data_IF_512715630626
#
_entry.id   IF_512715630626
#
_cell.length_a   1.000
_cell.length_b   1.000
_cell.length_c   1.000
_cell.angle_alpha   90.00
_cell.angle_beta   90.00
_cell.angle_gamma   90.00
#
_symmetry.space_group_name_H-M   'P 1'
#
loop_
_entity.id
_entity.type
_entity.pdbx_description
1 polymer ?
#
# COMPACT_ATOMS: atom_id res chain seq x y z
N UNK A 1 -5.60 15.84 -25.45
CA UNK A 1 -6.65 14.38 -25.83
C UNK A 1 -5.71 13.63 -26.48
N UNK A 2 -4.68 13.53 -27.39
CA UNK A 2 -4.01 12.73 -27.94
C UNK A 2 -2.75 11.96 -27.18
N UNK A 3 -2.62 12.73 -26.32
CA UNK A 3 -1.39 11.91 -25.33
C UNK A 3 -1.69 10.91 -24.55
N UNK A 4 -2.57 11.47 -23.70
CA UNK A 4 -3.20 10.32 -22.47
C UNK A 4 -3.51 9.35 -22.63
N UNK A 5 -4.16 8.81 -24.27
CA UNK A 5 -4.81 7.96 -25.08
C UNK A 5 -3.58 6.75 -25.17
N UNK A 6 -2.47 7.67 -25.64
CA UNK A 6 -1.16 6.70 -26.38
C UNK A 6 -0.34 6.41 -24.86
N UNK A 7 -1.05 6.83 -23.80
CA UNK A 7 -0.25 6.15 -22.45
C UNK A 7 -0.83 5.25 -21.68
N UNK A 8 -2.02 4.53 -21.80
CA UNK A 8 -3.09 4.12 -21.43
C UNK A 8 -3.16 2.94 -22.19
N UNK A 9 -3.07 3.20 -24.11
CA UNK A 9 -2.85 2.00 -24.85
C UNK A 9 -1.12 1.86 -24.83
N UNK A 10 -0.32 2.09 -24.62
CA UNK A 10 1.06 1.79 -24.46
C UNK A 10 1.54 0.52 -23.61
N UNK A 11 0.73 1.15 -21.94
CA UNK A 11 0.52 -0.15 -21.04
C UNK A 11 -0.44 -1.43 -21.44
N UNK A 12 -0.99 -1.34 -22.30
CA UNK A 12 -2.11 -2.79 -22.61
C UNK A 12 -1.73 -3.26 -24.17
N UNK A 13 -0.66 -2.53 -24.56
CA UNK A 13 -0.43 -2.76 -26.17
C UNK A 13 0.70 -3.03 -26.40
N UNK A 14 1.44 -4.74 -25.95
CA UNK A 14 2.60 -5.24 -27.15
C UNK A 14 1.67 -5.47 -27.99
N UNK A 15 2.64 -5.25 -29.29
CA UNK A 15 2.66 -5.60 -30.61
C UNK A 15 2.66 -4.51 -31.91
N UNK A 16 3.82 -4.65 -32.30
CA UNK A 16 4.80 -4.74 -33.58
C UNK A 16 4.59 -3.02 -34.14
N UNK A 17 5.63 -1.94 -34.29
CA UNK A 17 6.54 -1.90 -35.34
C UNK A 17 7.69 -1.58 -35.59
N UNK A 18 8.40 -2.11 -35.99
CA UNK A 18 9.51 -1.76 -36.79
C UNK A 18 9.11 -0.86 -38.10
N UNK A 19 10.42 0.32 -37.98
CA UNK A 19 10.18 1.00 -39.24
C UNK A 19 10.81 2.12 -39.52
N UNK A 20 11.90 2.27 -39.47
CA UNK A 20 12.67 2.96 -40.79
C UNK A 20 12.84 4.64 -40.55
N UNK A 21 13.83 5.23 -40.71
CA UNK A 21 14.75 6.51 -41.02
C UNK A 21 13.90 7.22 -41.76
N UNK A 22 13.69 8.44 -42.09
CA UNK A 22 15.13 9.14 -42.54
C UNK A 22 14.32 10.66 -42.97
N UNK A 23 15.39 11.45 -42.48
CA UNK A 23 15.63 12.76 -42.60
C UNK A 23 14.97 13.83 -42.79
N UNK A 24 15.10 15.16 -42.67
CA UNK A 24 15.62 16.57 -42.53
C UNK A 24 15.65 17.16 -41.79
N UNK A 25 16.39 17.92 -41.10
CA UNK A 25 17.09 19.11 -40.10
C UNK A 25 16.12 20.30 -40.62
N UNK A 26 15.44 20.81 -39.53
CA UNK A 26 15.18 22.17 -39.25
C UNK A 26 15.53 22.39 -37.49
N UNK A 27 16.07 23.67 -37.59
CA UNK A 27 16.72 23.96 -36.09
C UNK A 27 15.79 24.89 -35.58
N UNK A 28 14.60 24.57 -34.83
CA UNK A 28 14.27 25.39 -33.80
C UNK A 28 13.76 24.22 -32.92
N UNK A 29 14.80 24.23 -31.35
CA UNK A 29 15.09 22.93 -30.58
C UNK A 29 14.34 23.87 -29.64
N UNK A 30 12.55 23.87 -29.58
CA UNK A 30 11.61 23.64 -28.99
C UNK A 30 11.72 21.75 -28.63
N UNK A 31 11.94 21.04 -27.53
CA UNK A 31 12.79 19.87 -27.49
C UNK A 31 11.03 19.14 -27.35
N UNK A 32 11.24 18.27 -28.48
CA UNK A 32 10.20 17.18 -28.68
C UNK A 32 9.98 16.28 -27.76
N UNK A 33 8.75 15.49 -26.96
CA UNK A 33 8.67 15.00 -26.23
C UNK A 33 9.60 13.56 -26.53
N UNK A 34 9.89 13.04 -25.44
CA UNK A 34 10.61 11.82 -26.39
C UNK A 34 10.54 10.82 -25.16
N UNK A 35 9.54 9.67 -25.67
CA UNK A 35 9.49 8.33 -24.70
C UNK A 35 10.10 7.32 -25.34
N UNK A 36 10.92 6.60 -24.29
CA UNK A 36 11.36 5.53 -24.27
C UNK A 36 11.58 4.39 -23.47
N UNK A 37 10.84 3.45 -24.53
CA UNK A 37 10.07 2.06 -23.54
C UNK A 37 11.17 1.31 -23.80
N UNK A 38 11.68 0.20 -22.98
CA UNK A 38 12.62 -0.57 -22.94
C UNK A 38 12.28 -1.83 -22.37
N UNK A 39 11.71 -3.06 -23.33
CA UNK A 39 11.46 -3.96 -23.01
C UNK A 39 12.32 -5.01 -22.67
N UNK A 40 12.67 -5.18 -21.43
CA UNK A 40 13.82 -5.90 -20.64
C UNK A 40 13.40 -7.32 -20.81
N UNK A 41 12.42 -7.87 -21.67
CA UNK A 41 12.08 -9.35 -21.71
C UNK A 41 11.07 -9.85 -21.09
N UNK A 42 11.02 -10.84 -20.47
CA UNK A 42 10.19 -11.66 -19.85
C UNK A 42 10.47 -10.77 -18.22
N UNK A 43 11.08 -9.68 -18.22
CA UNK A 43 11.77 -9.03 -16.75
C UNK A 43 11.06 -9.13 -15.85
N UNK A 44 10.65 -9.14 -14.40
CA UNK A 44 9.90 -8.06 -13.59
C UNK A 44 9.68 -6.91 -13.28
N UNK A 45 10.37 -6.66 -14.41
CA UNK A 45 10.73 -4.89 -13.97
C UNK A 45 10.38 -4.61 -15.55
N UNK A 46 10.15 -2.79 -15.57
CA UNK A 46 10.48 -2.27 -17.05
C UNK A 46 10.90 -0.76 -16.62
N UNK A 47 11.24 -0.23 -17.64
CA UNK A 47 12.03 1.03 -17.81
C UNK A 47 11.04 1.84 -18.78
N UNK A 48 10.92 3.03 -18.45
CA UNK A 48 10.73 3.97 -19.28
C UNK A 48 11.14 5.46 -19.02
N UNK A 49 11.88 5.81 -19.64
CA UNK A 49 12.58 7.70 -19.48
C UNK A 49 11.49 8.30 -20.19
N UNK A 50 10.91 9.26 -19.54
CA UNK A 50 10.17 10.50 -20.33
C UNK A 50 10.65 11.72 -20.18
N UNK A 51 11.36 12.61 -21.03
CA UNK A 51 12.03 13.77 -21.24
C UNK A 51 11.01 14.72 -22.16
N UNK A 52 11.29 15.29 -21.59
CA UNK A 52 10.55 17.29 -22.36
C UNK A 52 9.73 16.94 -22.60
N UNK A 53 8.66 16.17 -21.29
CA UNK A 53 6.83 16.15 -21.28
C UNK A 53 6.26 17.50 -20.92
N UNK A 54 5.55 17.61 -22.21
CA UNK A 54 4.76 19.18 -21.58
C UNK A 54 3.24 19.19 -20.93
N UNK A 55 2.99 20.42 -20.20
CA UNK A 55 1.85 20.13 -19.70
C UNK A 55 0.87 19.23 -20.11
N UNK A 56 0.47 18.20 -18.87
CA UNK A 56 -0.85 17.38 -19.39
C UNK A 56 -1.75 17.14 -17.89
N UNK A 57 -2.54 16.59 -18.18
CA UNK A 57 -3.69 16.18 -16.99
C UNK A 57 -3.86 14.76 -17.47
N UNK A 58 -3.56 13.58 -16.69
CA UNK A 58 -3.57 12.31 -16.72
C UNK A 58 -4.56 11.35 -15.46
N UNK A 59 -4.64 10.39 -15.97
CA UNK A 59 -5.80 9.58 -14.67
C UNK A 59 -5.01 8.29 -14.91
N UNK A 60 -4.00 7.95 -13.84
CA UNK A 60 -3.56 6.71 -13.54
C UNK A 60 -4.70 5.52 -12.91
N UNK A 61 -4.64 4.61 -13.40
CA UNK A 61 -5.90 3.50 -12.70
C UNK A 61 -5.89 2.08 -13.11
N UNK A 62 -5.73 1.04 -12.62
CA UNK A 62 -6.34 -0.01 -12.69
C UNK A 62 -4.54 -0.57 -12.62
N UNK A 63 -3.61 -0.27 -12.91
CA UNK A 63 -2.29 -0.62 -13.27
C UNK A 63 -2.17 -2.11 -12.58
N UNK A 64 -1.65 -3.38 -13.28
CA UNK A 64 -1.44 -4.57 -12.82
C UNK A 64 0.15 -4.83 -12.20
N UNK A 65 0.76 -3.35 -12.27
CA UNK A 65 2.28 -3.14 -11.31
C UNK A 65 2.53 -2.30 -10.87
N UNK A 66 2.89 -2.08 -9.85
CA UNK A 66 3.57 -0.86 -8.93
C UNK A 66 4.49 -0.20 -9.88
N UNK A 67 4.16 1.24 -9.98
CA UNK A 67 4.44 2.12 -10.55
C UNK A 67 5.64 3.10 -9.80
N UNK A 68 6.77 3.38 -9.91
CA UNK A 68 8.00 3.84 -9.15
C UNK A 68 8.48 5.08 -10.41
N UNK A 69 8.46 6.60 -9.92
CA UNK A 69 8.38 7.35 -10.51
C UNK A 69 9.53 8.31 -10.30
N UNK A 70 10.77 8.53 -10.60
CA UNK A 70 12.13 9.34 -10.37
C UNK A 70 11.78 10.45 -11.20
N UNK A 71 11.75 12.04 -10.52
CA UNK A 71 11.48 12.96 -10.89
C UNK A 71 13.48 13.49 -11.31
N UNK A 72 13.14 13.57 -12.34
CA UNK A 72 15.13 14.41 -12.70
C UNK A 72 15.05 15.60 -13.16
N UNK A 73 13.67 16.14 -14.09
CA UNK A 73 13.51 17.47 -13.99
C UNK A 73 11.95 17.44 -13.49
N UNK A 74 11.85 18.12 -12.25
CA UNK A 74 10.64 18.63 -11.66
C UNK A 74 9.47 19.57 -12.44
N UNK A 75 8.59 18.84 -13.54
CA UNK A 75 7.46 20.70 -13.65
C UNK A 75 7.76 21.84 -12.83
N UNK A 76 7.08 23.21 -13.27
CA UNK A 76 7.06 24.02 -12.56
C UNK A 76 5.60 24.11 -11.75
N UNK A 77 4.69 23.41 -12.03
CA UNK A 77 3.38 23.34 -10.49
C UNK A 77 3.11 21.81 -11.31
N UNK A 78 2.39 21.19 -10.05
CA UNK A 78 2.51 19.48 -9.82
C UNK A 78 0.84 19.76 -8.93
N UNK A 79 0.19 19.09 -9.56
CA UNK A 79 -1.47 18.31 -8.29
C UNK A 79 -1.23 16.77 -8.66
N UNK A 80 -1.10 16.09 -7.33
CA UNK A 80 -0.93 14.93 -7.58
C UNK A 80 -2.02 14.41 -6.61
N UNK A 81 -3.00 13.75 -6.94
CA UNK A 81 -3.81 13.07 -6.21
C UNK A 81 -3.95 11.14 -6.35
N UNK A 82 -3.92 10.24 -5.69
CA UNK A 82 -3.58 8.89 -5.31
C UNK A 82 -4.30 8.48 -3.96
N UNK A 83 -5.10 8.06 -3.49
CA UNK A 83 -5.95 7.11 -2.70
C UNK A 83 -5.83 7.75 -1.33
N UNK A 84 -6.78 9.19 -1.57
CA UNK A 84 -7.06 10.34 -0.61
C UNK A 84 -5.44 10.65 -0.14
N UNK A 85 -4.22 10.34 -0.50
CA UNK A 85 -2.79 11.55 -0.45
C UNK A 85 -2.99 12.56 -1.75
N UNK A 86 -2.57 13.55 -1.52
CA UNK A 86 -2.75 14.94 -2.08
C UNK A 86 -1.61 15.63 -1.60
N UNK A 87 -0.80 16.45 -3.10
CA UNK A 87 0.06 17.06 -3.21
C UNK A 87 -0.12 18.07 -4.30
N UNK A 88 0.34 19.33 -3.53
CA UNK A 88 -0.35 20.69 -4.25
C UNK A 88 0.89 21.26 -4.79
N UNK A 89 2.02 20.85 -4.99
CA UNK A 89 3.88 21.25 -5.30
C UNK A 89 4.08 20.31 -6.23
N UNK A 90 5.36 21.02 -6.83
CA UNK A 90 6.07 20.20 -7.51
C UNK A 90 7.19 19.30 -6.99
N UNK A 91 7.33 18.63 -7.41
CA UNK A 91 8.48 17.12 -6.62
C UNK A 91 9.65 17.89 -6.44
N UNK A 92 10.45 17.80 -5.27
CA UNK A 92 11.81 18.32 -5.39
C UNK A 92 12.74 17.45 -6.46
N UNK A 93 13.92 17.57 -6.98
CA UNK A 93 14.75 16.81 -7.87
C UNK A 93 15.37 15.73 -7.24
N UNK A 94 15.05 14.54 -7.93
CA UNK A 94 15.36 13.38 -7.08
C UNK A 94 14.83 12.66 -6.32
N UNK A 95 13.75 13.18 -6.15
CA UNK A 95 12.35 12.71 -5.20
C UNK A 95 11.42 11.70 -6.45
N UNK A 96 10.85 11.10 -5.44
CA UNK A 96 10.43 9.72 -5.68
C UNK A 96 9.11 9.66 -5.79
N UNK A 97 8.12 9.23 -6.30
CA UNK A 97 6.55 8.37 -6.18
C UNK A 97 6.42 6.81 -6.42
N UNK A 98 5.28 6.45 -5.78
CA UNK A 98 4.81 4.98 -5.62
C UNK A 98 3.61 5.49 -5.93
N UNK A 99 3.16 4.76 -6.86
CA UNK A 99 1.52 4.48 -6.88
C UNK A 99 1.69 2.90 -6.87
N UNK A 100 1.30 2.14 -6.50
CA UNK A 100 0.81 0.94 -5.87
C UNK A 100 -0.27 0.12 -7.09
N UNK A 101 -0.13 -1.11 -7.09
CA UNK A 101 -1.01 -2.13 -8.10
C UNK A 101 -2.53 -1.60 -7.67
N UNK A 102 -3.22 -1.40 -8.76
CA UNK A 102 -4.56 -1.45 -8.27
C UNK A 102 -5.00 0.09 -7.90
N UNK A 103 -3.80 0.70 -8.27
CA UNK A 103 -4.20 2.67 -6.95
C UNK A 103 -4.79 3.18 -8.23
N UNK A 104 -5.40 4.49 -7.93
CA UNK A 104 -6.35 5.48 -9.03
C UNK A 104 -5.54 6.28 -8.41
N UNK A 105 -4.35 7.37 -9.80
CA UNK A 105 -3.98 8.37 -9.47
C UNK A 105 -4.18 9.36 -10.29
N UNK A 106 -4.49 10.73 -10.15
CA UNK A 106 -4.85 11.94 -11.09
C UNK A 106 -3.58 12.83 -10.71
N UNK A 107 -3.22 12.87 -12.08
CA UNK A 107 -1.96 13.78 -12.16
C UNK A 107 -2.38 14.95 -12.83
N UNK A 108 -2.09 16.44 -12.68
CA UNK A 108 -1.80 17.69 -13.41
C UNK A 108 -0.33 17.91 -13.33
N UNK A 109 0.15 18.43 -14.36
CA UNK A 109 1.26 19.66 -14.15
C UNK A 109 1.51 20.75 -15.49
N UNK A 110 2.35 21.67 -15.39
CA UNK A 110 2.21 22.30 -15.97
C UNK A 110 3.85 22.82 -16.09
N UNK A 111 4.15 23.14 -17.76
CA UNK A 111 5.68 23.14 -17.98
C UNK A 111 6.31 21.63 -18.08
N UNK A 112 7.34 21.94 -18.35
CA UNK A 112 8.20 20.62 -18.85
C UNK A 112 8.55 19.69 -17.62
N UNK A 113 8.57 18.28 -18.04
CA UNK A 113 8.96 17.31 -16.85
C UNK A 113 9.71 16.51 -17.51
N UNK A 114 10.62 15.75 -16.57
CA UNK A 114 11.72 14.66 -17.45
C UNK A 114 11.09 13.63 -16.05
N UNK A 115 11.22 12.27 -16.27
CA UNK A 115 11.46 11.20 -15.21
C UNK A 115 11.79 9.86 -15.55
N UNK A 116 11.97 9.28 -15.10
CA UNK A 116 12.69 7.63 -15.09
C UNK A 116 11.61 7.19 -14.34
N UNK A 117 10.40 6.11 -15.36
CA UNK A 117 9.89 5.49 -14.51
C UNK A 117 10.24 4.25 -14.90
N UNK A 118 9.29 3.09 -13.71
CA UNK A 118 9.77 1.59 -13.47
C UNK A 118 8.49 1.16 -12.93
N UNK A 119 8.07 0.58 -14.00
CA UNK A 119 7.18 -1.16 -13.13
C UNK A 119 7.78 -1.85 -12.65
N UNK A 120 6.89 -2.69 -11.60
CA UNK A 120 7.46 -4.00 -11.14
C UNK A 120 6.40 -4.76 -10.77
N UNK A 121 6.97 -6.26 -11.19
CA UNK A 121 5.71 -6.71 -10.53
C UNK A 121 5.77 -6.90 -9.37
N UNK A 122 4.52 -7.51 -8.71
CA UNK A 122 3.76 -7.28 -7.29
C UNK A 122 4.45 -8.63 -6.98
N UNK A 123 4.79 -9.68 -7.82
CA UNK A 123 5.09 -11.42 -7.54
C UNK A 123 6.33 -10.38 -6.92
N UNK A 124 7.42 -10.12 -7.29
CA UNK A 124 8.57 -9.33 -6.92
C UNK A 124 9.26 -8.95 -5.96
N UNK A 125 8.27 -8.06 -5.46
CA UNK A 125 7.79 -7.51 -4.26
C UNK A 125 7.42 -8.05 -3.25
N UNK A 126 6.83 -9.15 -3.24
CA UNK A 126 5.92 -10.35 -2.26
C UNK A 126 7.54 -11.32 -2.09
N UNK A 127 7.84 -12.09 -3.06
CA UNK A 127 8.72 -13.06 -3.13
C UNK A 127 10.31 -12.19 -2.52
N UNK A 128 10.62 -10.90 -2.63
CA UNK A 128 11.59 -10.51 -2.06
C UNK A 128 11.22 -10.20 -0.30
N UNK A 129 10.24 -9.57 -0.23
CA UNK A 129 9.80 -9.47 1.47
C UNK A 129 9.64 -10.24 2.22
N UNK A 130 9.37 -11.81 1.34
CA UNK A 130 8.88 -13.53 2.39
C UNK A 130 10.51 -13.83 2.32
N UNK A 131 11.35 -13.71 1.28
CA UNK A 131 13.03 -14.60 1.36
C UNK A 131 14.03 -13.46 2.10
N UNK A 132 13.69 -12.27 2.26
CA UNK A 132 14.42 -11.62 2.73
C UNK A 132 14.36 -10.57 3.94
N UNK A 133 12.80 -10.75 4.51
CA UNK A 133 12.48 -9.95 5.13
C UNK A 133 11.97 -10.84 6.25
N UNK A 134 11.20 -12.01 5.95
CA UNK A 134 10.26 -12.96 6.46
C UNK A 134 8.84 -12.66 6.74
N UNK A 135 8.51 -11.88 6.10
CA UNK A 135 7.43 -11.00 5.87
C UNK A 135 6.25 -10.76 4.83
N UNK A 136 4.87 -11.21 4.81
CA UNK A 136 3.98 -11.60 4.43
C UNK A 136 3.31 -10.08 3.63
N UNK A 137 4.00 -9.41 2.71
CA UNK A 137 3.65 -8.29 2.09
C UNK A 137 2.37 -8.29 1.01
N UNK A 138 0.90 -8.40 1.49
CA UNK A 138 -0.14 -8.08 0.50
C UNK A 138 0.30 -7.14 -0.16
N UNK A 139 -0.03 -7.21 -1.44
CA UNK A 139 -0.24 -5.80 -2.51
C UNK A 139 -0.95 -4.55 -1.57
N UNK A 140 -2.58 -5.09 -0.74
CA UNK A 140 -3.36 -4.11 -0.72
C UNK A 140 -1.92 -3.24 0.56
N UNK A 141 -1.35 -3.98 0.95
CA UNK A 141 -0.59 -3.11 2.70
C UNK A 141 0.35 -1.94 2.14
N UNK A 142 0.73 -2.19 0.61
CA UNK A 142 1.39 -0.79 0.47
C UNK A 142 0.97 0.25 -0.03
N UNK A 143 1.36 1.43 0.78
CA UNK A 143 0.80 2.76 0.75
C UNK A 143 1.27 3.32 -0.61
N UNK A 144 0.11 4.36 -1.50
CA UNK A 144 0.83 5.47 -2.12
C UNK A 144 1.91 6.43 -1.44
N UNK A 145 2.91 7.03 -2.30
CA UNK A 145 3.86 7.70 -1.23
C UNK A 145 4.65 8.65 -2.81
N UNK A 146 4.25 9.89 -2.01
CA UNK A 146 4.12 11.33 -3.34
C UNK A 146 5.70 12.08 -2.83
N UNK A 147 6.48 12.05 -3.81
CA UNK A 147 7.66 12.99 -3.66
C UNK A 147 9.28 12.71 -2.32
N UNK A 148 8.99 11.33 -2.10
CA UNK A 148 9.98 11.00 -1.36
C UNK A 148 11.28 10.73 -1.84
N UNK A 149 12.21 11.31 -0.64
CA UNK A 149 13.80 11.04 -0.93
C UNK A 149 14.40 9.43 -0.76
N UNK A 150 14.93 8.81 -1.01
CA UNK A 150 15.11 7.74 -1.00
C UNK A 150 16.68 6.90 -2.10
N UNK A 151 18.28 7.54 -1.59
CA UNK A 151 19.27 7.32 -2.43
C UNK A 151 19.49 5.86 -3.05
N UNK A 152 19.26 5.23 -1.89
CA UNK A 152 19.97 3.92 -2.83
C UNK A 152 18.84 3.23 -3.77
N UNK A 153 17.46 3.63 -3.65
CA UNK A 153 16.06 3.52 -4.35
C UNK A 153 15.96 4.39 -5.47
N UNK A 154 16.86 5.59 -5.63
CA UNK A 154 17.20 6.13 -6.85
C UNK A 154 18.50 5.65 -7.42
N UNK A 155 19.53 5.47 -7.03
CA UNK A 155 20.73 4.50 -7.57
C UNK A 155 20.48 3.29 -8.14
N UNK A 156 19.38 2.49 -7.70
CA UNK A 156 19.16 1.16 -8.59
C UNK A 156 18.27 1.83 -9.44
N UNK A 157 17.38 3.17 -9.59
CA UNK A 157 16.31 2.87 -10.61
C UNK A 157 17.11 3.64 -11.67
N UNK A 158 18.39 4.15 -11.41
CA UNK A 158 19.36 5.15 -12.58
C UNK A 158 19.91 3.71 -13.05
N UNK A 159 20.51 2.79 -12.49
CA UNK A 159 21.27 1.57 -13.24
C UNK A 159 20.28 0.90 -13.33
N UNK A 160 19.17 0.55 -13.45
CA UNK A 160 18.37 -0.25 -14.36
C UNK A 160 18.02 0.97 -15.70
N UNK A 161 17.60 1.91 -15.86
CA UNK A 161 17.52 3.06 -17.15
C UNK A 161 18.67 3.23 -17.69
N UNK A 162 20.13 3.31 -17.29
CA UNK A 162 21.40 3.12 -17.98
C UNK A 162 21.68 1.91 -18.60
N UNK A 163 21.09 0.40 -17.60
CA UNK A 163 21.42 -0.65 -18.38
C UNK A 163 20.59 -0.58 -19.45
N UNK A 164 19.37 -0.25 -19.49
CA UNK A 164 18.55 -0.37 -20.42
C UNK A 164 18.49 0.76 -22.08
N UNK A 165 19.05 1.65 -21.58
CA UNK A 165 19.79 2.73 -22.50
C UNK A 165 21.01 1.82 -23.14
N UNK A 166 21.48 1.71 -22.57
CA UNK A 166 22.90 0.79 -22.92
C UNK A 166 22.36 -0.07 -24.15
N UNK A 167 20.95 -1.31 -23.82
CA UNK A 167 20.59 -2.16 -24.95
C UNK A 167 21.14 -3.64 -23.71
N UNK A 168 21.02 -3.39 -22.30
CA UNK A 168 20.96 -4.52 -21.52
C UNK A 168 22.13 -5.28 -21.58
N UNK A 169 23.86 -5.05 -21.84
CA UNK A 169 25.04 -5.20 -22.25
C UNK A 169 25.26 -6.68 -21.05
N UNK A 170 24.42 -6.07 -19.62
CA UNK A 170 24.85 -7.34 -19.03
C UNK A 170 23.95 -8.57 -19.12
N UNK A 171 22.82 -8.40 -20.22
CA UNK A 171 21.94 -9.12 -20.48
C UNK A 171 20.70 -9.62 -19.14
N UNK A 172 20.06 -10.89 -19.42
CA UNK A 172 18.88 -10.80 -18.47
C UNK A 172 18.92 -11.11 -17.16
N UNK A 173 20.82 -11.21 -16.45
CA UNK A 173 20.88 -12.00 -14.85
C UNK A 173 21.03 -10.36 -14.50
N UNK A 174 21.94 -9.37 -15.14
CA UNK A 174 22.01 -8.25 -14.80
C UNK A 174 20.83 -7.75 -14.39
N UNK A 175 19.58 -7.45 -15.34
CA UNK A 175 18.26 -6.70 -15.24
C UNK A 175 17.72 -7.61 -13.72
N UNK A 176 17.72 -9.09 -13.53
CA UNK A 176 17.06 -9.50 -12.54
C UNK A 176 18.15 -9.37 -11.55
N UNK A 177 19.40 -9.00 -10.83
CA UNK A 177 19.69 -8.33 -10.31
C UNK A 177 19.63 -6.96 -9.68
N UNK A 178 19.33 -6.21 -10.41
CA UNK A 178 19.06 -4.63 -10.49
C UNK A 178 17.78 -4.73 -10.18
N UNK A 179 16.69 -5.50 -10.57
CA UNK A 179 14.97 -5.85 -9.77
C UNK A 179 15.38 -6.16 -8.74
N UNK A 180 16.17 -7.20 -8.10
CA UNK A 180 15.75 -7.75 -6.88
C UNK A 180 16.65 -6.41 -5.62
N UNK A 181 17.75 -5.61 -6.25
CA UNK A 181 17.99 -4.44 -5.30
C UNK A 181 17.08 -3.36 -5.16
N UNK A 182 16.43 -3.12 -6.67
CA UNK A 182 15.45 -2.37 -6.26
C UNK A 182 14.24 -2.76 -5.44
N UNK A 183 13.80 -4.10 -5.98
CA UNK A 183 12.52 -4.41 -4.40
C UNK A 183 12.76 -4.50 -3.04
N UNK A 184 14.89 -4.73 -3.35
CA UNK A 184 15.36 -4.81 -1.40
C UNK A 184 14.97 -3.20 -0.69
N UNK A 185 15.54 -2.05 -1.89
CA UNK A 185 15.24 -0.86 -1.31
C UNK A 185 13.96 -0.01 -1.34
N UNK A 186 12.97 -0.71 -1.76
CA UNK A 186 12.07 -0.54 -1.76
C UNK A 186 11.41 -0.94 -1.00
N UNK A 187 11.53 -2.16 -0.13
CA UNK A 187 10.55 -2.79 0.99
C UNK A 187 11.19 -1.99 2.16
N UNK A 188 12.98 -1.88 2.09
CA UNK A 188 13.62 -1.00 3.74
C UNK A 188 12.91 0.32 3.42
N UNK A 189 12.31 0.76 2.53
CA UNK A 189 11.88 2.47 2.50
C UNK A 189 10.55 2.30 3.00
N UNK A 190 9.52 1.33 2.56
CA UNK A 190 8.33 0.96 3.33
C UNK A 190 8.67 0.70 4.49
N UNK A 191 9.27 -0.26 5.47
CA UNK A 191 9.30 -0.62 6.54
C UNK A 191 9.73 0.35 7.71
N UNK A 192 10.84 1.15 7.01
CA UNK A 192 11.08 2.68 7.23
C UNK A 192 10.01 3.72 7.69
N UNK A 193 9.38 4.03 6.41
CA UNK A 193 8.78 4.65 6.64
C UNK A 193 7.73 4.71 7.66
N UNK A 194 6.88 3.14 7.36
CA UNK A 194 5.58 2.46 8.59
C UNK A 194 6.50 2.96 10.18
N UNK A 195 7.55 2.82 10.03
CA UNK A 195 8.24 2.88 11.38
C UNK A 195 8.19 4.12 11.84
N UNK A 196 8.85 5.26 10.93
CA UNK A 196 8.73 6.58 11.33
C UNK A 196 7.09 7.13 11.29
N UNK A 197 6.45 6.40 10.21
CA UNK A 197 4.79 7.12 10.62
C UNK A 197 4.33 6.46 11.75
N UNK A 198 4.81 5.67 11.71
CA UNK A 198 3.93 4.83 13.49
C UNK A 198 4.69 5.45 15.09
N UNK A 199 5.89 6.11 14.56
CA UNK A 199 6.36 6.95 15.80
C UNK A 199 5.95 8.07 15.76
N UNK A 200 5.78 8.76 14.40
CA UNK A 200 4.95 10.17 14.19
C UNK A 200 3.53 10.41 14.83
N UNK A 201 2.88 9.61 14.52
CA UNK A 201 1.45 8.73 14.79
C UNK A 201 1.18 8.31 16.41
N UNK A 202 2.51 8.33 17.04
CA UNK A 202 2.21 7.50 18.26
C UNK A 202 1.76 6.29 18.17
N UNK A 203 1.63 5.24 17.42
CA UNK A 203 1.21 3.95 17.47
C UNK A 203 1.86 2.97 17.89
N UNK A 204 1.35 2.30 18.93
CA UNK A 204 1.65 0.89 19.52
C UNK A 204 2.54 -0.10 18.80
N UNK A 205 3.63 0.19 19.82
CA UNK A 205 4.85 -0.56 19.07
C UNK A 205 4.21 -2.10 18.63
N UNK A 206 4.56 -3.28 18.11
CA UNK A 206 4.14 -4.60 17.97
C UNK A 206 4.03 -5.42 19.18
N UNK A 207 5.06 -5.42 19.94
CA UNK A 207 4.94 -5.50 21.61
C UNK A 207 4.32 -5.69 22.46
N UNK A 208 3.80 -3.51 22.51
CA UNK A 208 3.24 -3.47 22.89
C UNK A 208 1.83 -3.65 22.55
N UNK A 209 1.33 -4.14 21.27
CA UNK A 209 0.22 -3.99 20.69
C UNK A 209 -0.45 -5.57 21.03
N UNK A 210 1.00 -6.93 20.95
CA UNK A 210 0.50 -7.97 21.62
C UNK A 210 0.16 -8.05 22.50
N UNK A 211 0.63 -7.94 23.35
CA UNK A 211 0.69 -7.99 25.19
C UNK A 211 -0.54 -7.29 25.19
N UNK A 212 -1.16 -6.05 24.66
CA UNK A 212 -2.74 -5.44 25.06
C UNK A 212 -3.60 -6.73 24.57
N UNK A 213 -3.16 -7.47 23.35
CA UNK A 213 -4.31 -8.50 22.65
C UNK A 213 -4.06 -9.07 23.90
N UNK A 214 -3.27 -9.82 23.89
CA UNK A 214 -3.22 -11.47 24.79
C UNK A 214 -3.96 -11.07 26.36
N UNK A 215 -3.45 -9.72 26.78
CA UNK A 215 -4.67 -9.04 27.99
C UNK A 215 -6.17 -9.10 27.78
N UNK A 216 -6.18 -8.65 26.66
CA UNK A 216 -8.09 -8.61 25.97
C UNK A 216 -8.47 -9.87 26.35
N UNK A 217 -7.79 -10.92 24.98
CA UNK A 217 -8.25 -11.92 25.27
C UNK A 217 -8.37 -13.13 26.04
N UNK A 218 -7.13 -12.82 27.43
CA UNK A 218 -7.42 -13.09 28.78
C UNK A 218 -8.31 -12.96 29.73
N UNK A 219 -8.85 -11.65 28.94
CA UNK A 219 -9.87 -10.91 29.87
C UNK A 219 -11.17 -10.71 29.96
N UNK A 220 -11.31 -10.94 28.38
CA UNK A 220 -12.72 -10.99 27.88
C UNK A 220 -13.92 -10.79 28.98
N UNK A 221 -14.16 -11.47 29.49
CA UNK A 221 -14.77 -11.86 30.94
C UNK A 221 -15.01 -11.17 32.09
N UNK A 222 -13.92 -10.54 32.03
CA UNK A 222 -13.84 -9.65 33.57
C UNK A 222 -13.65 -8.15 33.07
N UNK A 223 -14.77 -7.65 31.76
CA UNK A 223 -14.24 -6.18 31.25
C UNK A 223 -13.27 -5.49 31.47
N UNK A 224 -12.04 -6.08 30.28
CA UNK A 224 -10.94 -4.85 30.31
C UNK A 224 -11.59 -3.54 30.63
N UNK A 225 -10.55 -2.65 31.57
CA UNK A 225 -11.39 -0.83 31.21
C UNK A 225 -10.36 -0.46 30.18
N UNK A 226 -10.13 0.67 29.78
CA UNK A 226 -9.25 1.31 29.02
C UNK A 226 -7.33 1.46 29.99
N UNK A 227 -7.78 1.88 31.08
CA UNK A 227 -6.93 2.55 32.38
C UNK A 227 -5.87 1.31 32.23
N UNK A 228 -6.70 0.14 32.69
CA UNK A 228 -5.52 -1.34 32.83
C UNK A 228 -5.03 -1.33 31.16
N UNK A 229 -5.17 -1.23 30.04
CA UNK A 229 -4.70 -1.59 29.15
C UNK A 229 -4.08 -0.43 28.93
N UNK A 230 -4.06 0.49 29.37
CA UNK A 230 -3.13 2.19 29.29
C UNK A 230 -1.87 1.52 30.17
N UNK A 231 -2.17 1.30 31.19
CA UNK A 231 -0.96 0.88 32.00
C UNK A 231 -0.27 -0.12 31.76
N UNK A 232 -0.47 -1.44 31.06
CA UNK A 232 0.14 -2.24 30.67
C UNK A 232 1.36 -2.14 29.69
N UNK A 233 0.59 -0.47 29.06
CA UNK A 233 1.90 -0.20 27.80
C UNK A 233 2.85 1.19 28.23
N UNK A 234 2.17 1.73 29.44
CA UNK A 234 3.07 2.55 29.83
C UNK A 234 2.58 4.46 29.38
N UNK A 235 0.78 4.29 29.04
CA UNK A 235 0.42 5.57 28.49
C UNK A 235 -0.59 5.92 29.36
N UNK A 236 -1.12 6.98 29.07
CA UNK A 236 -2.31 7.54 29.06
C UNK A 236 -3.47 7.20 28.59
N UNK A 237 -4.37 6.72 29.09
CA UNK A 237 -5.63 6.28 28.65
C UNK A 237 -6.12 6.96 27.13
N UNK A 238 -6.34 8.30 26.79
CA UNK A 238 -6.07 9.35 25.92
C UNK A 238 -5.24 8.56 24.89
N UNK A 239 -3.76 8.60 25.52
CA UNK A 239 -3.02 8.26 24.35
C UNK A 239 -2.55 7.34 24.23
N UNK A 240 -3.39 6.17 24.31
CA UNK A 240 -3.42 4.26 24.61
C UNK A 240 -4.69 4.38 23.21
N UNK A 241 -6.02 5.12 23.69
CA UNK A 241 -7.00 4.52 22.83
C UNK A 241 -6.74 5.15 21.37
N UNK A 242 -5.75 6.20 21.33
CA UNK A 242 -5.50 6.87 19.75
C UNK A 242 -4.72 5.73 19.15
N UNK A 243 -3.63 5.30 20.01
CA UNK A 243 -2.51 4.69 19.21
C UNK A 243 -2.92 3.19 18.94
N UNK A 244 -3.88 2.60 19.97
CA UNK A 244 -4.36 1.37 19.79
C UNK A 244 -5.38 1.59 18.42
N UNK A 245 -6.25 2.65 17.88
CA UNK A 245 -7.18 2.84 16.83
C UNK A 245 -6.22 2.96 15.57
N UNK A 246 -5.04 3.57 15.57
CA UNK A 246 -4.40 3.62 14.56
C UNK A 246 -3.91 2.72 14.76
N UNK A 247 -3.31 1.50 15.42
CA UNK A 247 -2.79 0.10 14.91
C UNK A 247 -3.73 -0.67 14.57
N UNK A 248 -5.20 -0.81 14.89
CA UNK A 248 -6.45 -1.75 14.84
C UNK A 248 -7.09 -1.53 13.77
N UNK A 249 -7.32 -0.05 13.61
CA UNK A 249 -8.77 0.14 13.21
C UNK A 249 -9.68 0.25 13.88
N UNK A 250 -10.33 -0.48 15.16
CA UNK A 250 -11.02 -0.12 15.72
C UNK A 250 -10.44 0.09 17.12
N UNK A 251 -11.22 1.68 17.75
CA UNK A 251 -11.46 1.81 19.43
C UNK A 251 -11.04 0.94 20.40
N UNK A 252 -10.44 1.03 21.56
CA UNK A 252 -10.60 -0.63 22.57
C UNK A 252 -11.60 -1.14 22.71
N UNK A 253 -12.61 -0.12 22.96
CA UNK A 253 -13.83 -0.61 22.93
C UNK A 253 -14.29 -1.45 22.48
N UNK A 254 -14.12 -1.02 21.04
CA UNK A 254 -14.72 -1.68 19.91
C UNK A 254 -14.17 -2.82 19.18
N UNK A 255 -12.88 -3.04 20.01
CA UNK A 255 -12.42 -4.43 19.83
C UNK A 255 -12.58 -5.14 20.95
N UNK A 256 -12.66 -4.79 21.60
CA UNK A 256 -13.18 -5.72 22.95
C UNK A 256 -14.83 -6.12 22.79
N UNK A 257 -15.47 -5.65 22.31
CA UNK A 257 -16.99 -6.45 21.78
C UNK A 257 -16.68 -7.02 20.48
N UNK A 258 -15.95 -6.45 19.52
CA UNK A 258 -15.56 -7.39 18.25
C UNK A 258 -15.19 -9.00 18.99
N UNK A 259 -14.56 -9.18 19.69
CA UNK A 259 -13.61 -10.16 20.04
C UNK A 259 -14.80 -11.08 20.67
N UNK A 260 -15.57 -10.41 21.95
CA UNK A 260 -16.71 -11.00 22.21
C UNK A 260 -17.88 -11.85 21.32
N UNK A 261 -17.86 -11.26 20.26
CA UNK A 261 -18.96 -11.47 19.33
C UNK A 261 -18.66 -12.81 18.68
N UNK A 262 -16.95 -12.53 18.63
CA UNK A 262 -16.41 -14.02 17.77
C UNK A 262 -16.74 -14.97 18.92
N UNK A 263 -16.61 -14.70 20.11
CA UNK A 263 -16.08 -15.88 21.16
C UNK A 263 -18.05 -16.64 21.18
N UNK A 264 -18.72 -15.37 21.48
CA UNK A 264 -20.14 -16.18 21.03
C UNK A 264 -21.07 -16.62 19.89
N UNK A 265 -20.09 -16.59 18.73
CA UNK A 265 -20.08 -17.05 17.51
C UNK A 265 -19.56 -18.93 17.38
N UNK A 266 -18.59 -18.96 18.09
CA UNK A 266 -17.70 -19.50 18.98
C UNK A 266 -18.68 -21.05 19.87
N UNK A 267 -19.11 -20.20 20.34
CA UNK A 267 -20.09 -21.00 21.74
C UNK A 267 -21.76 -21.27 21.15
N UNK A 268 -22.10 -20.47 20.53
CA UNK A 268 -23.17 -21.07 19.60
C UNK A 268 -23.19 -22.44 18.35
N UNK A 269 -21.88 -22.12 17.81
CA UNK A 269 -21.49 -23.55 17.04
C UNK A 269 -21.16 -24.51 17.83
N UNK A 270 -20.27 -24.51 19.19
CA UNK A 270 -19.94 -26.13 19.65
C UNK A 270 -20.62 -25.90 21.09
N UNK A 271 -21.57 -25.15 21.37
CA UNK A 271 -21.94 -25.62 22.43
C UNK A 271 -23.43 -25.25 22.51
N UNK A 272 -24.41 -25.86 21.55
CA UNK A 272 -26.24 -25.70 21.83
C UNK A 272 -27.10 -25.62 22.65
N UNK A 273 -26.51 -26.48 23.65
CA UNK A 273 -27.28 -26.84 25.17
C UNK A 273 -27.40 -25.24 25.87
N UNK A 274 -26.01 -24.31 25.59
CA UNK A 274 -26.38 -23.20 26.38
C UNK A 274 -27.33 -22.16 25.88
N UNK A 275 -28.36 -21.85 26.97
CA UNK A 275 -28.85 -20.43 26.94
C UNK A 275 -28.36 -19.46 26.35
N UNK A 276 -28.98 -18.38 25.47
CA UNK A 276 -28.49 -17.23 25.10
C UNK A 276 -27.82 -16.40 25.83
N UNK A 277 -28.59 -16.56 26.88
CA UNK A 277 -28.18 -15.72 28.97
C UNK A 277 -27.11 -16.39 29.03
N UNK A 278 -26.48 -17.36 29.23
CA UNK A 278 -25.21 -18.27 29.53
C UNK A 278 -24.13 -18.07 27.98
N UNK A 279 -24.74 -17.93 26.87
CA UNK A 279 -23.81 -17.40 26.30
C UNK A 279 -23.57 -16.18 26.19
N UNK A 280 -24.35 -15.09 26.45
CA UNK A 280 -23.90 -13.71 26.81
C UNK A 280 -22.92 -13.60 27.94
N UNK A 281 -23.24 -14.40 29.33
CA UNK A 281 -22.05 -14.15 30.27
C UNK A 281 -21.06 -15.02 29.85
N UNK A 282 -20.60 -16.43 29.26
CA UNK A 282 -19.69 -16.82 28.90
C UNK A 282 -18.80 -16.05 28.04
N UNK A 283 -19.81 -15.04 27.13
CA UNK A 283 -18.43 -14.23 25.44
C UNK A 283 -18.25 -13.33 26.85
N UNK A 284 -18.81 -12.67 27.90
CA UNK A 284 -18.30 -11.68 28.68
C UNK A 284 -19.53 -10.40 28.16
N UNK A 285 -20.38 -10.83 28.11
CA UNK A 285 -21.58 -9.28 28.35
C UNK A 285 -21.91 -9.30 29.65
N UNK A 286 -22.30 -8.36 30.03
CA UNK A 286 -23.56 -8.16 31.03
C UNK A 286 -24.86 -9.13 31.04
N UNK A 287 -25.24 -9.15 29.80
CA UNK A 287 -26.79 -9.59 30.05
C UNK A 287 -27.06 -10.33 27.67
N UNK A 288 -28.32 -10.99 28.46
CA UNK A 288 -28.61 -11.44 26.73
C UNK A 288 -29.12 -10.02 26.25
N UNK A 289 -29.54 -9.15 26.43
CA UNK A 289 -29.63 -7.51 25.62
C UNK A 289 -28.27 -7.35 25.08
N UNK A 290 -27.49 -6.97 25.71
CA UNK A 290 -26.76 -6.01 24.91
C UNK A 290 -25.95 -7.61 23.69
N UNK A 291 -25.68 -8.77 24.08
CA UNK A 291 -25.20 -9.46 23.07
C UNK A 291 -25.96 -9.61 22.32
N UNK A 292 -27.27 -9.42 22.20
CA UNK A 292 -28.40 -9.39 21.33
C UNK A 292 -27.86 -8.27 19.98
N UNK A 293 -28.01 -7.00 20.81
CA UNK A 293 -27.56 -5.43 20.44
C UNK A 293 -26.31 -5.68 19.23
N UNK A 294 -24.81 -6.34 20.39
CA UNK A 294 -23.67 -6.44 19.63
C UNK A 294 -23.90 -7.19 18.55
N UNK A 295 -24.06 -8.50 18.57
CA UNK A 295 -24.23 -9.14 17.43
C UNK A 295 -24.91 -9.47 16.27
N UNK A 296 -25.97 -8.70 16.04
CA UNK A 296 -27.16 -8.23 15.29
C UNK A 296 -26.01 -7.10 14.60
N UNK A 297 -25.66 -6.18 15.11
CA UNK A 297 -24.67 -5.07 14.60
C UNK A 297 -22.88 -5.27 14.00
N UNK A 298 -22.62 -6.31 14.46
CA UNK A 298 -21.39 -7.04 13.47
C UNK A 298 -21.79 -8.36 12.74
N UNK A 299 -22.69 -9.41 13.58
CA UNK A 299 -22.70 -10.07 12.19
C UNK A 299 -23.86 -10.11 11.53
N UNK A 300 -24.51 -9.53 11.98
CA UNK A 300 -26.02 -8.78 10.51
C UNK A 300 -27.18 -8.86 10.97
N UNK A 301 -27.19 -10.94 11.40
CA UNK A 301 -28.22 -11.53 11.93
C UNK A 301 -28.47 -11.34 13.79
N UNK A 302 -29.32 -12.00 14.17
CA UNK A 302 -29.49 -12.17 15.56
C UNK A 302 -28.64 -13.47 16.00
N UNK A 303 -28.18 -13.67 17.36
CA UNK A 303 -27.49 -15.08 17.93
C UNK A 303 -28.22 -16.06 17.72
N UNK A 304 -29.69 -15.85 17.99
CA UNK A 304 -30.99 -16.89 17.83
C UNK A 304 -30.72 -17.70 16.57
N UNK A 305 -31.15 -16.86 15.20
CA UNK A 305 -30.98 -16.68 13.49
C UNK A 305 -29.60 -17.51 13.72
N UNK A 306 -28.82 -16.81 13.86
CA UNK A 306 -27.17 -17.78 13.60
C UNK A 306 -27.06 -18.67 13.79
N UNK A 307 -27.26 -19.32 15.41
CA UNK A 307 -27.28 -20.99 15.99
C UNK A 307 -28.29 -21.41 14.98
N UNK A 308 -29.45 -21.49 14.64
CA UNK A 308 -30.98 -21.96 13.85
C UNK A 308 -30.01 -22.21 12.81
N UNK A 309 -29.25 -21.60 12.00
CA UNK A 309 -28.72 -21.15 10.17
C UNK A 309 -27.44 -21.97 10.68
N UNK A 310 -26.40 -22.66 11.42
CA UNK A 310 -25.90 -23.96 11.54
C UNK A 310 -26.01 -25.13 12.19
N UNK A 311 -27.47 -25.07 12.48
CA UNK A 311 -28.07 -26.71 12.76
C UNK A 311 -28.09 -27.30 11.58
N UNK A 312 -29.16 -26.72 10.39
CA UNK A 312 -29.57 -26.98 9.21
C UNK A 312 -28.46 -27.58 8.18
#
# INVERSE_FOLDING_TARGET
MKVSQRLADNLQGQRLAQGSSTGLQDDLSIGRPEMTNWNLGASEVQATHQRNIDSDEIRIGGLPQHLIILFTKPPREMNVRCEGVKRNAPPPVGSIALVPVGAVAEVSWRGNKDCLQVSVEPNLVQRVAAKSFERDLSCSAIPPLIAFIAPELRSAMLAIGAESEAGAPGGPLMIESLANILAVHLIRHLFGFRRAAARALGVLSRRKLAATIDYIMANLDNRPTLERMAELVHLSPDHFARQFKAATGLAPYQFVIARRVERAQELLCGRQELSLAEVAIAAGFSDQSQLCLHFKRIAGVTPGHFRASRIA
#
